data_IF_899777296228
#
_entry.id   IF_899777296228
#
_cell.length_a   1.000
_cell.length_b   1.000
_cell.length_c   1.000
_cell.angle_alpha   90.00
_cell.angle_beta   90.00
_cell.angle_gamma   90.00
#
_symmetry.space_group_name_H-M   'P 1'
#
loop_
_entity.id
_entity.type
_entity.pdbx_description
1 polymer ?
#
# COMPACT_ATOMS: atom_id res chain seq x y z
N UNK A 1 2.00 -2.51 -0.32
CA UNK A 1 0.96 -3.06 -1.36
C UNK A 1 0.10 -3.24 -2.49
N UNK A 2 0.03 -1.72 -2.69
CA UNK A 2 -0.96 -0.91 -3.97
C UNK A 2 0.18 -0.86 -5.08
N UNK A 3 0.97 -0.52 -5.42
CA UNK A 3 2.08 -0.75 -6.29
C UNK A 3 2.29 -2.24 -7.19
N UNK A 4 2.27 -3.05 -6.09
CA UNK A 4 2.22 -4.38 -6.25
C UNK A 4 0.98 -5.10 -7.37
N UNK A 5 -0.20 -4.22 -6.77
CA UNK A 5 -1.49 -4.73 -7.77
C UNK A 5 -1.43 -4.05 -8.73
N UNK A 6 -1.07 -2.73 -8.92
CA UNK A 6 -1.05 -1.92 -9.95
C UNK A 6 0.25 -2.50 -10.85
N UNK A 7 1.25 -2.93 -10.49
CA UNK A 7 1.88 -3.54 -10.89
C UNK A 7 1.31 -4.97 -11.72
N UNK A 8 0.73 -5.87 -11.01
CA UNK A 8 0.38 -7.12 -11.86
C UNK A 8 -0.71 -6.81 -12.84
N UNK A 9 -1.70 -5.74 -12.72
CA UNK A 9 -2.26 -5.04 -13.95
C UNK A 9 -1.41 -4.81 -14.86
N UNK A 10 -0.61 -4.32 -14.86
CA UNK A 10 0.48 -3.96 -16.16
C UNK A 10 1.11 -5.13 -16.86
N UNK A 11 1.40 -5.11 -17.86
CA UNK A 11 1.97 -6.69 -18.38
C UNK A 11 3.03 -6.02 -19.38
N UNK A 12 4.13 -5.32 -18.75
CA UNK A 12 5.23 -4.61 -19.09
C UNK A 12 6.24 -4.81 -18.64
N UNK A 13 7.45 -5.16 -19.21
CA UNK A 13 8.53 -5.50 -18.42
C UNK A 13 9.67 -4.28 -17.39
N UNK A 14 8.91 -3.05 -17.28
CA UNK A 14 8.41 -1.90 -16.17
C UNK A 14 7.73 -2.44 -14.88
N UNK A 15 6.77 -3.88 -15.42
CA UNK A 15 6.75 -4.32 -13.87
C UNK A 15 7.45 -5.07 -13.05
N UNK A 16 8.22 -5.53 -13.43
CA UNK A 16 9.19 -6.46 -13.13
C UNK A 16 10.13 -5.89 -11.64
N UNK A 17 10.77 -4.83 -11.95
CA UNK A 17 11.55 -3.75 -10.91
C UNK A 17 10.71 -3.16 -9.92
N UNK A 18 9.41 -2.82 -10.50
CA UNK A 18 8.70 -2.05 -9.78
C UNK A 18 7.76 -3.43 -8.53
N UNK A 19 7.43 -4.41 -9.35
CA UNK A 19 7.42 -5.28 -7.93
C UNK A 19 8.22 -5.83 -7.02
N UNK A 20 9.65 -6.25 -7.53
CA UNK A 20 11.02 -6.52 -7.05
C UNK A 20 11.05 -5.31 -5.99
N UNK A 21 10.97 -4.15 -5.97
CA UNK A 21 11.20 -3.13 -5.01
C UNK A 21 9.96 -3.00 -4.01
N UNK A 22 9.07 -3.32 -4.27
CA UNK A 22 7.93 -2.96 -3.69
C UNK A 22 7.49 -3.87 -2.79
N UNK A 23 8.02 -5.18 -3.25
CA UNK A 23 8.09 -6.87 -2.56
C UNK A 23 8.95 -7.08 -1.23
N UNK A 24 10.30 -6.03 -1.84
CA UNK A 24 11.17 -6.39 -0.76
C UNK A 24 10.64 -4.90 0.86
N UNK A 25 10.40 -4.07 -0.22
CA UNK A 25 9.49 -2.97 0.78
C UNK A 25 8.29 -3.40 1.89
N UNK A 26 8.14 -4.15 1.28
CA UNK A 26 6.70 -4.60 2.09
C UNK A 26 7.20 -6.00 2.74
N UNK A 27 8.27 -6.75 2.80
CA UNK A 27 8.67 -7.64 3.82
C UNK A 27 9.36 -6.79 4.89
N UNK A 28 10.26 -5.50 4.28
CA UNK A 28 11.03 -5.19 5.74
C UNK A 28 10.00 -4.42 6.15
N UNK A 29 9.00 -3.86 5.85
CA UNK A 29 7.64 -2.83 6.50
C UNK A 29 7.06 -4.20 7.65
N UNK A 30 6.69 -5.40 7.20
CA UNK A 30 6.39 -6.47 7.32
C UNK A 30 6.89 -6.58 8.89
N UNK A 31 8.28 -6.70 8.91
CA UNK A 31 8.99 -6.97 9.98
C UNK A 31 9.30 -5.49 11.34
N UNK A 32 8.84 -4.50 10.99
CA UNK A 32 9.23 -3.59 11.35
C UNK A 32 7.89 -3.90 12.14
N UNK A 33 6.86 -3.20 11.40
CA UNK A 33 5.19 -3.77 12.38
C UNK A 33 4.91 -5.00 13.19
N UNK A 34 5.71 -6.08 12.75
CA UNK A 34 5.98 -7.06 13.59
C UNK A 34 6.79 -7.14 15.07
N UNK A 35 7.57 -6.10 14.74
CA UNK A 35 9.00 -5.54 16.28
C UNK A 35 8.15 -4.95 17.08
N UNK A 36 7.61 -3.80 16.30
CA UNK A 36 6.71 -2.76 17.01
C UNK A 36 5.23 -3.19 17.50
N UNK A 37 4.63 -4.37 17.41
CA UNK A 37 3.67 -5.18 17.39
C UNK A 37 4.11 -6.23 19.14
N UNK A 38 5.15 -6.48 18.88
CA UNK A 38 5.73 -7.45 19.71
C UNK A 38 6.29 -6.35 21.24
N UNK A 39 6.90 -5.66 20.69
CA UNK A 39 7.66 -4.56 22.06
C UNK A 39 6.64 -3.25 22.56
N UNK A 40 5.61 -3.13 21.74
CA UNK A 40 4.84 -1.99 22.20
C UNK A 40 4.18 -1.93 23.36
N UNK A 41 3.99 -0.66 24.06
CA UNK A 41 2.54 -0.86 25.19
C UNK A 41 1.18 -1.31 24.79
N UNK A 42 0.77 -1.63 25.51
CA UNK A 42 -0.48 -2.29 24.84
C UNK A 42 -1.75 -1.33 24.16
N UNK A 43 -1.59 -0.01 24.87
CA UNK A 43 -2.64 1.02 24.23
C UNK A 43 -1.87 1.34 23.14
N UNK A 44 -0.45 1.70 22.83
CA UNK A 44 -0.24 1.63 21.55
C UNK A 44 0.09 0.64 20.10
N UNK A 45 0.15 -0.33 20.74
CA UNK A 45 -0.54 -1.90 20.50
C UNK A 45 -1.98 -1.87 19.82
N UNK A 46 -2.76 -1.86 20.88
CA UNK A 46 -3.96 -1.64 20.10
C UNK A 46 -4.19 -0.56 18.84
N UNK A 47 -3.94 -0.05 19.07
CA UNK A 47 -3.62 1.76 17.94
C UNK A 47 -3.26 1.15 16.82
N UNK A 48 -2.57 0.20 16.79
CA UNK A 48 -1.53 0.36 15.44
C UNK A 48 -2.32 -1.13 14.86
N UNK A 49 -2.77 -2.16 15.64
CA UNK A 49 -3.83 -3.45 15.05
C UNK A 49 -5.06 -2.80 14.66
N UNK A 50 -5.44 -2.02 15.41
CA UNK A 50 -6.85 -1.12 14.02
C UNK A 50 -6.60 -0.06 13.31
N UNK A 51 -5.27 0.40 12.79
CA UNK A 51 -5.00 1.16 12.00
C UNK A 51 -4.54 -0.07 11.15
N UNK A 52 -4.10 -1.21 11.40
CA UNK A 52 -3.65 -2.11 10.43
C UNK A 52 -4.86 -2.53 9.68
N UNK A 53 -6.21 -3.17 10.66
CA UNK A 53 -7.14 -3.35 9.63
C UNK A 53 -8.03 -2.19 8.96
N UNK A 54 -7.58 -1.41 9.10
CA UNK A 54 -8.14 -0.08 8.42
C UNK A 54 -7.30 -0.22 7.06
N UNK A 55 -5.92 -0.25 7.17
CA UNK A 55 -5.23 -0.51 5.96
C UNK A 55 -5.71 -1.34 5.07
N UNK A 56 -5.81 -2.62 5.87
CA UNK A 56 -6.00 -3.79 4.81
C UNK A 56 -7.50 -3.48 4.53
N UNK A 57 -8.34 -3.33 4.92
CA UNK A 57 -9.62 -2.77 4.84
C UNK A 57 -10.30 -2.21 3.50
N UNK A 58 -8.97 -0.82 3.58
CA UNK A 58 -9.00 0.08 2.45
C UNK A 58 -8.13 -0.45 1.45
N UNK A 59 -7.65 -1.38 1.40
CA UNK A 59 -6.97 -1.67 0.42
C UNK A 59 -7.66 -3.03 -0.25
N UNK A 60 -8.91 -4.08 0.35
CA UNK A 60 -9.36 -4.84 -0.01
C UNK A 60 -10.45 -3.80 -0.43
N UNK A 61 -10.96 -2.97 -0.19
CA UNK A 61 -12.16 -2.00 -0.64
C UNK A 61 -11.55 -1.51 -2.06
N UNK A 62 -10.16 -0.65 -1.75
CA UNK A 62 -9.80 -0.60 -3.29
C UNK A 62 -9.65 -1.61 -4.52
N UNK A 63 -9.48 -3.32 -4.05
CA UNK A 63 -9.22 -4.27 -5.06
C UNK A 63 -10.85 -4.54 -5.56
N UNK A 64 -11.55 -4.58 -4.77
CA UNK A 64 -12.98 -5.19 -4.83
C UNK A 64 -13.61 -4.05 -5.98
N UNK A 65 -13.66 -2.38 -5.48
CA UNK A 65 -13.94 -1.54 -6.35
C UNK A 65 -13.52 -1.53 -7.46
N UNK A 66 -12.59 -1.57 -7.81
CA UNK A 66 -11.74 -1.45 -9.06
C UNK A 66 -12.08 -2.94 -10.02
N UNK A 67 -12.25 -3.57 -9.38
CA UNK A 67 -12.45 -4.86 -10.26
C UNK A 67 -14.05 -4.84 -10.34
N UNK A 68 -15.07 -4.15 -9.62
CA UNK A 68 -16.40 -4.56 -9.61
C UNK A 68 -16.64 -3.15 -10.82
N UNK A 69 -16.29 -1.66 -10.62
CA UNK A 69 -16.75 -0.79 -10.81
C UNK A 69 -15.73 -0.15 -12.63
N UNK A 70 -14.59 -1.23 -12.64
CA UNK A 70 -13.78 -0.82 -14.04
C UNK A 70 -12.69 -1.88 -14.43
N UNK A 71 -12.54 -1.61 -16.01
CA UNK A 71 -12.03 -3.56 -16.71
C UNK A 71 -11.49 -2.41 -17.52
N UNK A 72 -10.12 -3.33 -17.98
CA UNK A 72 -9.11 -3.25 -18.63
C UNK A 72 -8.66 -2.02 -18.75
N UNK A 73 -8.05 -1.34 -19.24
CA UNK A 73 -7.11 0.07 -19.37
C UNK A 73 -8.02 1.26 -18.57
N UNK A 74 -8.79 1.41 -18.42
CA UNK A 74 -9.87 2.03 -16.98
C UNK A 74 -9.71 1.55 -15.59
N UNK A 75 -9.03 0.06 -15.61
CA UNK A 75 -8.81 -0.10 -14.14
C UNK A 75 -7.27 0.19 -13.95
N UNK A 76 -6.41 0.13 -14.34
CA UNK A 76 -4.66 0.66 -14.58
C UNK A 76 -4.97 1.60 -14.61
N UNK A 77 -5.82 2.86 -15.16
CA UNK A 77 -5.53 4.61 -14.78
C UNK A 77 -6.07 4.70 -13.63
N UNK A 78 -7.26 3.94 -13.35
CA UNK A 78 -7.94 4.21 -11.73
C UNK A 78 -7.10 3.70 -10.93
N UNK A 79 -6.22 2.62 -10.47
CA UNK A 79 -5.61 2.05 -9.42
C UNK A 79 -4.19 2.83 -9.55
N UNK A 80 -3.77 3.15 -10.94
CA UNK A 80 -2.49 4.09 -10.95
C UNK A 80 -2.48 5.58 -10.03
N UNK A 81 -3.79 6.37 -10.69
CA UNK A 81 -4.09 7.63 -10.16
C UNK A 81 -4.06 7.40 -8.52
N UNK A 82 -4.75 6.24 -8.16
CA UNK A 82 -4.92 5.83 -6.59
C UNK A 82 -3.20 6.19 -5.97
N UNK A 83 -2.66 5.16 -6.32
CA UNK A 83 -1.29 4.70 -6.00
C UNK A 83 -0.48 6.19 -6.23
N UNK A 84 -0.32 7.29 -7.27
CA UNK A 84 0.12 8.08 -7.46
C UNK A 84 -0.15 9.34 -6.26
N UNK A 85 -1.57 8.81 -6.43
CA UNK A 85 -2.18 9.83 -5.03
C UNK A 85 -1.93 9.89 -3.66
N UNK A 86 -1.62 8.68 -3.15
CA UNK A 86 -0.71 8.18 -1.80
C UNK A 86 0.53 8.38 -1.97
N UNK A 87 1.11 7.88 -3.05
CA UNK A 87 2.54 8.32 -3.01
C UNK A 87 3.20 9.59 -3.07
N UNK A 88 2.33 10.61 -3.03
CA UNK A 88 2.26 12.00 -2.83
C UNK A 88 2.27 12.11 -1.35
N UNK A 89 1.10 12.15 -0.84
CA UNK A 89 0.95 11.91 0.57
C UNK A 89 1.96 11.65 1.28
N UNK A 90 2.57 10.95 1.29
CA UNK A 90 3.41 10.23 2.41
C UNK A 90 4.66 11.23 2.61
N UNK A 91 4.91 12.33 1.35
CA UNK A 91 5.96 13.12 1.25
C UNK A 91 5.70 14.39 2.58
N UNK A 92 4.39 14.44 3.15
CA UNK A 92 4.00 14.88 4.31
C UNK A 92 4.97 14.94 5.44
N UNK A 93 5.24 13.65 5.60
CA UNK A 93 6.00 13.12 6.98
C UNK A 93 7.12 14.13 6.37
N UNK A 94 8.46 13.84 5.50
CA UNK A 94 9.74 14.55 4.96
C UNK A 94 9.53 15.78 5.05
N UNK A 95 8.18 16.88 4.70
CA UNK A 95 8.12 17.80 4.56
C UNK A 95 7.73 18.39 6.05
N UNK A 96 7.01 17.87 6.98
CA UNK A 96 6.96 18.36 8.25
C UNK A 96 8.06 18.28 9.16
N UNK A 97 9.06 18.08 8.65
CA UNK A 97 10.53 17.81 9.57
C UNK A 97 11.18 19.35 9.16
N UNK A 98 10.93 20.18 8.26
CA UNK A 98 11.20 21.80 7.94
C UNK A 98 10.13 22.63 8.23
#
# INVERSE_FOLDING_TARGET
>A
MLWLYYASLKSESSAFLLITVNSVGCAVETIYIALYLTYAPKQARMMTLRLLLLNFGGYCSILLLSHFLTKGSARVQLVGRICVALSVAVFAAPLSVI
#
